data_IF_867732092288
#
_entry.id   IF_867732092288
#
_cell.length_a   1.000
_cell.length_b   1.000
_cell.length_c   1.000
_cell.angle_alpha   90.00
_cell.angle_beta   90.00
_cell.angle_gamma   90.00
#
_symmetry.space_group_name_H-M   'P 1'
#
loop_
_entity.id
_entity.type
_entity.pdbx_description
1 polymer ?
#
# COMPACT_ATOMS: atom_id res chain seq x y z
N UNK A 1 9.83 20.43 -5.43
CA UNK A 1 8.96 19.39 -5.31
C UNK A 1 7.36 19.59 -5.86
N UNK A 2 6.92 18.99 -6.23
CA UNK A 2 5.33 19.10 -6.70
C UNK A 2 3.92 18.93 -5.72
N UNK A 3 3.56 20.20 -6.10
CA UNK A 3 2.59 20.21 -5.50
C UNK A 3 1.48 19.94 -5.89
N UNK A 4 0.15 18.77 -6.12
CA UNK A 4 -0.96 18.21 -6.35
C UNK A 4 -2.30 18.98 -6.14
N UNK A 5 -2.89 19.78 -6.81
CA UNK A 5 -4.11 20.49 -5.89
C UNK A 5 -5.43 20.01 -6.47
N UNK A 6 -4.98 19.29 -7.59
CA UNK A 6 -5.71 18.35 -8.22
C UNK A 6 -5.66 16.53 -7.91
N UNK A 7 -6.49 15.18 -8.06
CA UNK A 7 -6.29 14.16 -7.56
C UNK A 7 -4.96 13.26 -9.13
N UNK A 8 -3.89 13.36 -8.19
CA UNK A 8 -2.68 12.99 -8.61
C UNK A 8 -2.96 11.75 -9.36
N UNK A 9 -3.79 11.12 -9.43
CA UNK A 9 -4.34 9.35 -9.94
C UNK A 9 -3.45 9.61 -11.05
N UNK A 10 -4.55 10.26 -12.02
CA UNK A 10 -4.03 9.71 -13.64
C UNK A 10 -2.93 10.41 -14.16
N UNK A 11 -1.94 11.48 -13.74
CA UNK A 11 -1.13 11.99 -13.34
C UNK A 11 0.26 10.45 -12.93
N UNK A 12 -0.07 10.16 -12.14
CA UNK A 12 0.78 8.78 -11.38
C UNK A 12 0.61 7.58 -12.37
N UNK A 13 -0.73 7.36 -12.89
CA UNK A 13 -0.41 6.24 -13.67
C UNK A 13 0.08 6.19 -14.79
N UNK A 14 0.07 7.78 -15.26
CA UNK A 14 0.50 7.81 -16.80
C UNK A 14 2.29 7.27 -16.40
N UNK A 15 3.17 8.06 -15.56
CA UNK A 15 4.62 8.14 -15.00
C UNK A 15 4.65 6.83 -14.27
N UNK A 16 3.99 5.88 -13.54
CA UNK A 16 4.25 4.54 -13.67
C UNK A 16 4.08 3.58 -14.86
N UNK A 17 2.77 4.06 -15.46
CA UNK A 17 2.55 3.13 -16.70
C UNK A 17 4.06 3.15 -17.44
N UNK A 18 4.78 4.72 -17.64
CA UNK A 18 5.85 4.85 -18.44
C UNK A 18 7.34 3.81 -17.91
N UNK A 19 7.07 4.02 -16.37
CA UNK A 19 8.28 3.07 -16.03
C UNK A 19 8.20 1.70 -16.22
N UNK A 20 6.64 1.02 -16.09
CA UNK A 20 6.57 -0.13 -16.58
C UNK A 20 6.84 -0.56 -17.71
N UNK A 21 6.61 0.07 -19.06
CA UNK A 21 7.17 0.29 -20.05
C UNK A 21 8.61 0.13 -20.71
N UNK A 22 9.62 1.14 -19.84
CA UNK A 22 10.79 1.51 -20.25
C UNK A 22 11.77 0.58 -19.16
N UNK A 23 11.64 0.88 -18.05
CA UNK A 23 12.80 0.45 -17.10
C UNK A 23 12.62 -0.93 -16.42
N UNK A 24 11.41 -1.22 -15.88
CA UNK A 24 10.45 -2.43 -15.80
C UNK A 24 10.28 -3.36 -16.53
N UNK A 25 10.52 -3.29 -18.01
CA UNK A 25 10.12 -3.52 -19.03
C UNK A 25 10.62 -5.77 -18.96
N UNK A 26 11.41 -5.27 -18.73
CA UNK A 26 12.50 -6.63 -19.25
C UNK A 26 12.54 -7.78 -17.59
N UNK A 27 12.21 -7.17 -16.49
CA UNK A 27 12.13 -7.56 -14.52
C UNK A 27 11.66 -8.51 -14.98
N UNK A 28 11.97 -9.82 -14.37
CA UNK A 28 11.14 -11.17 -14.16
C UNK A 28 10.27 -11.16 -13.26
N UNK A 29 10.41 -9.87 -12.18
CA UNK A 29 9.33 -10.00 -11.69
C UNK A 29 7.85 -9.34 -11.72
N UNK A 30 7.92 -8.85 -12.67
CA UNK A 30 6.97 -8.25 -14.13
C UNK A 30 5.28 -9.22 -14.38
N UNK A 31 4.17 -9.01 -13.33
CA UNK A 31 3.12 -9.40 -13.90
C UNK A 31 2.41 -9.32 -15.06
N UNK A 32 2.55 -9.78 -15.99
CA UNK A 32 1.73 -9.47 -17.48
C UNK A 32 0.67 -9.46 -17.26
N UNK A 33 -0.26 -9.90 -16.30
CA UNK A 33 -1.48 -9.65 -15.82
C UNK A 33 -2.36 -8.63 -15.01
N UNK A 34 -1.52 -7.80 -14.71
CA UNK A 34 -2.00 -6.73 -13.90
C UNK A 34 -1.20 -5.45 -15.11
N UNK A 35 -1.83 -4.20 -14.37
CA UNK A 35 -1.81 -3.21 -15.07
C UNK A 35 -1.17 -1.87 -14.35
N UNK A 36 -0.94 -0.73 -14.29
CA UNK A 36 -1.15 0.35 -13.63
C UNK A 36 -2.02 0.77 -13.55
N UNK A 37 -2.49 1.38 -12.23
CA UNK A 37 -3.97 1.57 -11.73
C UNK A 37 -3.71 2.28 -10.05
N UNK A 38 -4.05 3.72 -10.68
CA UNK A 38 -4.19 4.26 -9.39
C UNK A 38 -5.61 4.53 -8.84
N UNK A 39 -5.76 3.87 -7.21
CA UNK A 39 -7.09 3.46 -6.71
C UNK A 39 -6.86 4.43 -5.32
N UNK A 40 -8.01 5.03 -5.20
CA UNK A 40 -8.74 5.94 -3.91
C UNK A 40 -8.06 6.44 -3.26
N UNK A 41 -7.03 7.72 -4.28
CA UNK A 41 -6.56 8.48 -3.77
C UNK A 41 -7.69 9.77 -3.06
N UNK A 42 -7.21 9.91 -1.83
CA UNK A 42 -7.75 11.15 -1.34
C UNK A 42 -7.15 12.01 -0.52
N UNK A 43 -7.55 13.14 -0.10
CA UNK A 43 -7.14 13.87 0.20
C UNK A 43 -7.19 13.94 1.59
N UNK A 44 -5.98 14.10 2.62
CA UNK A 44 -6.42 13.78 3.38
C UNK A 44 -6.70 15.09 4.46
N UNK A 45 -6.71 15.31 5.75
CA UNK A 45 -7.16 16.29 6.68
C UNK A 45 -5.78 17.20 6.73
N UNK A 46 -4.42 16.33 7.07
CA UNK A 46 -3.23 16.92 7.07
C UNK A 46 -3.28 17.82 5.77
N UNK A 47 -3.82 17.46 4.49
CA UNK A 47 -3.99 18.58 3.02
C UNK A 47 -2.66 17.87 2.05
N UNK A 48 -2.86 16.35 2.36
CA UNK A 48 -2.11 15.34 1.53
C UNK A 48 -2.60 14.09 0.97
N UNK A 49 -2.30 13.92 -0.79
CA UNK A 49 -3.07 12.78 -1.34
C UNK A 49 -2.81 11.06 -0.64
N UNK A 50 -3.43 10.51 -0.21
CA UNK A 50 -2.99 9.43 0.28
C UNK A 50 -4.01 8.53 -0.67
N UNK A 51 -3.20 7.33 -1.37
CA UNK A 51 -3.85 6.35 -2.33
C UNK A 51 -2.85 4.74 -2.87
N UNK A 52 -3.63 4.01 -3.42
CA UNK A 52 -3.10 2.98 -3.60
C UNK A 52 -2.89 2.63 -5.23
N UNK A 53 -1.34 2.80 -5.36
CA UNK A 53 -1.24 2.30 -6.74
C UNK A 53 -1.28 1.17 -6.76
N UNK A 54 -1.16 0.42 -8.21
CA UNK A 54 -0.84 -1.01 -8.54
C UNK A 54 0.20 -0.96 -9.57
N UNK A 55 1.19 -1.24 -9.76
CA UNK A 55 2.15 -1.82 -10.68
C UNK A 55 2.43 -3.45 -10.50
N UNK A 56 3.11 -3.49 -12.61
CA UNK A 56 2.89 -5.00 -12.98
C UNK A 56 4.09 -5.86 -11.79
N UNK A 57 4.66 -5.05 -10.73
CA UNK A 57 5.94 -5.37 -10.13
C UNK A 57 5.16 -5.49 -8.54
N UNK A 58 4.37 -4.60 -7.90
CA UNK A 58 4.23 -4.11 -6.49
C UNK A 58 3.21 -3.34 -6.73
N UNK A 59 2.48 -3.70 -5.69
CA UNK A 59 0.92 -2.99 -5.03
C UNK A 59 1.64 -2.17 -3.76
N UNK A 60 1.86 -0.55 -3.60
CA UNK A 60 2.49 0.14 -2.96
C UNK A 60 1.04 1.29 -2.38
N UNK A 61 1.18 1.39 -1.70
CA UNK A 61 0.68 2.82 -1.27
C UNK A 61 1.64 4.54 -1.84
N UNK A 62 1.06 5.39 -2.35
CA UNK A 62 1.54 6.20 -2.12
C UNK A 62 0.86 7.52 -1.63
N UNK A 63 1.73 8.23 -0.91
CA UNK A 63 1.51 9.99 -0.15
C UNK A 63 1.95 11.28 -1.32
N UNK A 64 0.67 11.69 -1.51
CA UNK A 64 1.85 13.40 -2.04
C UNK A 64 1.15 14.45 -1.75
N UNK A 65 2.00 15.80 -2.00
CA UNK A 65 2.07 16.99 -0.95
C UNK A 65 0.69 17.84 -1.93
N UNK A 66 -0.05 17.94 -1.63
CA UNK A 66 -1.67 18.45 -2.40
C UNK A 66 -1.15 19.91 -1.60
N UNK A 67 -0.25 20.26 -0.72
CA UNK A 67 -0.21 21.87 -0.58
C UNK A 67 1.37 21.86 0.28
N UNK A 68 2.01 22.69 0.28
CA UNK A 68 3.65 23.11 0.83
C UNK A 68 3.22 23.09 1.79
N UNK A 69 2.64 23.26 2.81
CA UNK A 69 2.34 23.44 3.88
C UNK A 69 2.22 22.33 4.86
N UNK A 70 3.09 21.80 6.18
CA UNK A 70 2.96 20.87 6.36
C UNK A 70 3.28 19.03 5.90
N UNK A 71 4.18 19.61 4.45
CA UNK A 71 4.68 18.22 4.15
C UNK A 71 6.03 17.93 4.48
N UNK A 72 6.56 16.79 5.23
CA UNK A 72 8.09 16.83 5.67
C UNK A 72 9.23 16.91 4.25
N UNK A 73 9.94 17.94 4.68
CA UNK A 73 11.43 18.30 3.77
C UNK A 73 12.35 16.74 3.84
N UNK A 74 11.54 15.76 3.63
CA UNK A 74 12.84 14.46 3.84
C UNK A 74 13.72 14.36 2.47
N UNK A 75 15.21 13.85 3.11
CA UNK A 75 15.58 13.49 1.58
C UNK A 75 15.73 12.24 0.97
N UNK A 76 15.79 11.77 -0.42
CA UNK A 76 15.21 10.78 -0.94
C UNK A 76 15.64 9.41 -0.05
N UNK A 77 15.14 8.20 -0.35
CA UNK A 77 15.55 6.82 0.46
C UNK A 77 15.50 7.53 1.84
N UNK A 78 14.82 8.59 2.58
CA UNK A 78 14.71 8.41 3.94
C UNK A 78 13.24 7.73 3.69
N UNK A 79 12.93 7.55 5.43
CA UNK A 79 11.99 6.52 6.21
C UNK A 79 11.05 8.02 6.98
N UNK A 80 9.90 7.93 6.97
CA UNK A 80 8.88 8.71 7.18
C UNK A 80 7.64 8.14 7.58
N UNK A 81 7.35 8.72 8.48
CA UNK A 81 5.55 7.49 9.29
C UNK A 81 4.52 8.50 9.11
N UNK A 82 3.56 8.26 8.34
CA UNK A 82 2.18 8.98 8.19
C UNK A 82 1.21 8.01 9.33
N UNK A 83 0.32 8.86 10.16
CA UNK A 83 -0.64 8.31 10.86
C UNK A 83 -1.95 8.38 10.22
N UNK A 84 -2.33 7.19 10.35
CA UNK A 84 -3.65 7.03 9.31
C UNK A 84 -4.66 6.51 10.36
N UNK A 85 -6.00 7.01 10.32
CA UNK A 85 -7.18 6.42 10.95
C UNK A 85 -6.64 4.74 11.16
N UNK A 86 -6.28 4.14 10.27
CA UNK A 86 -5.91 2.34 10.29
C UNK A 86 -5.35 2.12 11.36
N UNK A 87 -3.60 3.28 11.37
CA UNK A 87 -2.58 2.96 12.55
C UNK A 87 -1.43 3.98 11.79
N UNK A 88 -0.13 3.42 12.03
CA UNK A 88 0.95 4.15 11.92
C UNK A 88 1.28 3.42 10.61
N UNK A 89 1.93 4.24 9.47
CA UNK A 89 2.65 3.72 8.10
C UNK A 89 4.11 3.86 8.06
N UNK A 90 5.17 3.51 7.72
CA UNK A 90 6.41 4.19 7.73
C UNK A 90 6.31 3.70 6.02
N UNK A 91 6.65 5.07 5.67
CA UNK A 91 6.73 5.50 3.96
C UNK A 91 8.43 5.78 3.77
N UNK A 92 8.98 5.07 2.36
CA UNK A 92 10.10 5.45 2.07
C UNK A 92 9.65 7.03 1.10
N UNK A 93 10.54 7.52 1.33
CA UNK A 93 10.56 9.06 0.56
C UNK A 93 11.28 8.77 -0.51
N UNK A 94 10.54 8.53 -1.83
CA UNK A 94 10.98 8.46 -3.15
C UNK A 94 11.00 10.36 -3.87
N UNK A 95 11.92 9.69 -4.99
CA UNK A 95 11.63 11.34 -5.87
C UNK A 95 11.61 10.41 -7.02
N UNK A 96 10.80 10.98 -7.82
CA UNK A 96 10.61 10.59 -9.08
C UNK A 96 10.55 11.97 -10.16
N UNK A 97 11.59 12.60 -11.20
CA UNK A 97 12.06 13.62 -12.15
C UNK A 97 10.41 14.47 -12.18
N UNK A 98 9.56 13.51 -12.63
CA UNK A 98 8.04 13.79 -13.19
C UNK A 98 6.83 13.96 -12.21
N UNK A 99 6.81 13.22 -11.29
CA UNK A 99 6.07 13.57 -9.82
C UNK A 99 6.44 14.28 -8.34
N UNK A 100 8.01 14.69 -8.62
CA UNK A 100 8.94 15.42 -7.38
C UNK A 100 8.62 14.32 -6.34
N UNK A 101 8.91 14.84 -5.15
CA UNK A 101 8.91 14.68 -4.19
C UNK A 101 7.78 13.47 -3.76
N UNK A 102 7.77 12.23 -2.98
CA UNK A 102 6.66 11.45 -2.87
C UNK A 102 7.10 10.50 -1.83
N UNK A 103 5.96 10.06 -1.37
CA UNK A 103 6.41 9.05 0.14
C UNK A 103 5.79 7.67 -0.37
N UNK A 104 6.38 6.63 -0.47
CA UNK A 104 5.76 5.23 -1.05
C UNK A 104 5.58 4.12 -0.07
N UNK A 105 4.94 3.50 0.01
CA UNK A 105 5.08 2.43 1.12
C UNK A 105 4.70 1.08 0.33
N UNK A 106 5.65 -0.02 0.29
CA UNK A 106 5.26 -1.63 -0.26
C UNK A 106 4.82 -2.06 0.33
N UNK A 107 3.52 -2.94 -0.22
CA UNK A 107 2.98 -3.22 0.62
C UNK A 107 2.51 -4.64 0.12
N UNK A 108 3.12 -5.17 -1.36
CA UNK A 108 3.03 -6.40 -1.79
C UNK A 108 4.37 -6.24 -2.88
N UNK A 109 5.30 -7.42 -2.89
CA UNK A 109 6.25 -7.12 -3.50
C UNK A 109 6.80 -8.37 -3.40
N UNK A 110 7.16 -9.63 -4.29
CA UNK A 110 6.46 -8.78 -5.96
C UNK A 110 5.18 -9.69 -5.78
N UNK A 111 4.27 -8.70 -6.55
CA UNK A 111 2.67 -8.79 -7.25
C UNK A 111 2.36 -10.58 -7.94
N UNK A 112 3.16 -11.23 -8.13
CA UNK A 112 3.39 -12.42 -8.60
C UNK A 112 1.92 -13.55 -8.23
N UNK A 113 1.64 -12.73 -6.66
CA UNK A 113 0.77 -13.70 -6.01
C UNK A 113 -0.85 -13.23 -6.50
N UNK A 114 -1.04 -12.10 -7.36
CA UNK A 114 -2.02 -12.16 -8.05
C UNK A 114 -2.57 -12.51 -9.03
N UNK A 115 -3.57 -12.93 -8.94
CA UNK A 115 -3.73 -14.11 -11.01
C UNK A 115 -4.07 -13.31 -11.97
N UNK A 116 -4.77 -12.08 -11.60
CA UNK A 116 -5.72 -11.20 -12.15
C UNK A 116 -5.42 -9.80 -11.66
N UNK A 117 -5.54 -9.11 -12.59
CA UNK A 117 -5.70 -7.30 -12.67
C UNK A 117 -6.83 -6.91 -11.12
N UNK A 118 -8.22 -7.97 -11.72
CA UNK A 118 -9.08 -7.52 -10.58
C UNK A 118 -9.02 -7.99 -9.42
N UNK A 119 -8.14 -9.51 -9.16
CA UNK A 119 -7.64 -9.47 -7.65
C UNK A 119 -6.99 -8.58 -7.09
N UNK A 120 -5.54 -8.05 -7.88
CA UNK A 120 -5.19 -6.76 -7.16
C UNK A 120 -5.71 -5.56 -6.65
N UNK A 121 -7.21 -5.35 -8.04
CA UNK A 121 -7.97 -4.70 -8.05
C UNK A 121 -8.64 -3.83 -6.68
N UNK A 122 -9.21 -5.43 -5.88
CA UNK A 122 -10.10 -5.44 -5.21
C UNK A 122 -9.40 -5.56 -4.03
N UNK A 123 -8.09 -6.22 -3.57
CA UNK A 123 -7.34 -6.06 -3.29
C UNK A 123 -6.90 -4.51 -2.88
N UNK A 124 -6.61 -3.56 -3.79
CA UNK A 124 -6.21 -2.11 -3.75
C UNK A 124 -7.28 -1.26 -2.85
N UNK A 125 -8.29 -1.63 -3.61
CA UNK A 125 -9.97 -1.04 -2.62
C UNK A 125 -10.21 -1.42 -1.09
N UNK A 126 -10.00 -2.79 -1.08
CA UNK A 126 -10.24 -2.76 0.45
C UNK A 126 -8.82 -2.44 1.53
N UNK A 127 -7.51 -1.94 0.90
CA UNK A 127 -6.64 -1.31 1.18
C UNK A 127 -6.90 0.14 1.70
N UNK A 128 -7.60 0.89 0.72
CA UNK A 128 -7.89 2.09 0.67
C UNK A 128 -8.86 2.42 1.48
N UNK A 129 -10.05 1.42 1.53
CA UNK A 129 -11.09 1.08 2.55
C UNK A 129 -10.60 1.08 3.81
N UNK A 130 -9.63 0.40 4.08
CA UNK A 130 -9.29 -0.01 5.56
C UNK A 130 -8.28 1.14 6.03
N UNK A 131 -7.26 1.64 5.03
CA UNK A 131 -6.64 3.13 6.02
C UNK A 131 -7.69 4.40 6.22
N UNK A 132 -8.65 4.62 5.65
CA UNK A 132 -9.79 5.52 6.17
C UNK A 132 -10.57 4.64 6.96
N UNK A 133 -10.70 3.77 7.27
CA UNK A 133 -11.80 3.26 8.19
C UNK A 133 -10.91 3.14 9.66
N UNK A 134 -11.53 3.05 10.74
CA UNK A 134 -10.90 2.99 12.55
C UNK A 134 -10.45 1.45 12.28
N UNK A 135 -9.42 1.03 13.25
CA UNK A 135 -9.09 -0.12 13.58
C UNK A 135 -10.27 -0.84 13.87
N UNK A 136 -10.59 -1.68 13.17
CA UNK A 136 -11.35 -2.91 13.86
C UNK A 136 -10.96 -3.43 14.87
N UNK A 137 -10.82 -3.41 16.21
CA UNK A 137 -10.29 -3.65 17.28
C UNK A 137 -10.50 -5.42 17.00
N UNK A 138 -9.21 -6.08 17.04
CA UNK A 138 -8.85 -7.66 17.00
C UNK A 138 -10.24 -7.92 17.61
N UNK A 139 -11.05 -8.99 17.16
CA UNK A 139 -11.99 -9.92 17.77
C UNK A 139 -10.96 -10.47 18.96
N UNK A 140 -11.05 -10.19 20.38
CA UNK A 140 -10.71 -11.51 20.90
C UNK A 140 -10.25 -13.04 20.38
N UNK A 141 -9.04 -12.98 20.26
CA UNK A 141 -8.74 -14.08 19.93
C UNK A 141 -8.78 -15.24 20.92
N UNK A 142 -9.82 -15.79 21.28
CA UNK A 142 -10.26 -16.81 22.47
C UNK A 142 -8.51 -17.41 22.48
N UNK A 143 -7.89 -17.91 23.52
CA UNK A 143 -6.48 -17.96 24.04
C UNK A 143 -6.63 -19.80 23.63
N UNK A 144 -6.28 -20.48 22.14
CA UNK A 144 -5.79 -21.68 21.98
C UNK A 144 -6.03 -22.59 23.01
N UNK A 145 -7.27 -23.31 23.21
CA UNK A 145 -7.64 -24.37 23.88
C UNK A 145 -6.40 -24.89 24.20
N UNK A 146 -5.76 -25.29 25.42
CA UNK A 146 -4.84 -26.17 25.93
C UNK A 146 -4.94 -27.35 25.18
N UNK A 147 -4.48 -28.61 24.90
CA UNK A 147 -5.28 -30.09 24.33
C UNK A 147 -4.64 -30.56 25.47
N UNK A 148 -5.39 -30.61 26.65
CA UNK A 148 -4.82 -31.53 27.78
C UNK A 148 -5.14 -33.20 26.90
N UNK A 149 -4.03 -33.67 26.35
CA UNK A 149 -3.88 -35.00 25.74
C UNK A 149 -3.23 -35.80 27.22
N UNK A 150 -3.60 -36.40 27.84
CA UNK A 150 -3.73 -37.64 28.68
C UNK A 150 -5.05 -37.82 30.00
N UNK A 151 -5.78 -38.85 29.79
CA UNK A 151 -6.37 -39.72 30.59
C UNK A 151 -7.44 -40.67 30.01
N UNK A 152 -6.60 -41.44 29.61
CA UNK A 152 -7.46 -42.75 29.00
C UNK A 152 -6.74 -43.90 29.43
N UNK A 153 -7.85 -44.80 30.19
CA UNK A 153 -7.47 -45.85 30.29
C UNK A 153 -7.10 -46.03 32.30
N UNK A 154 -8.50 -46.34 32.97
CA UNK A 154 -8.83 -46.74 34.02
C UNK A 154 -9.63 -48.17 33.42
N UNK A 155 -9.64 -49.77 33.43
CA UNK A 155 -10.69 -50.08 33.26
C UNK A 155 -9.80 -51.28 33.97
N UNK A 156 -10.28 -52.01 34.87
CA UNK A 156 -10.81 -53.27 35.95
C UNK A 156 -9.50 -54.00 35.54
N UNK A 157 -9.26 -54.69 36.77
CA UNK A 157 -9.21 -55.97 37.22
C UNK A 157 -8.95 -56.07 38.84
#
# INVERSE_FOLDING_TARGET
>A
MKIWALDPSSGLAEVFGDIARTRMADVPICNAHLQVEAIGFQLTPAGHWAGVMITPWAINLLCLPGQETGWPQAPACSKHDWQFASGLYEFTVAEEERLGTYHLCSLFSPALEFATHEQARLTALAIAHALHAEPIAPLPVAPPATASRRSFLGLRS
#
